data_IF_610156339402
#
_entry.id   IF_610156339402
#
_cell.length_a   1.000
_cell.length_b   1.000
_cell.length_c   1.000
_cell.angle_alpha   90.00
_cell.angle_beta   90.00
_cell.angle_gamma   90.00
#
_symmetry.space_group_name_H-M   'P 1'
#
loop_
_entity.id
_entity.type
_entity.pdbx_description
1 polymer ?
#
# COMPACT_ATOMS: atom_id res chain seq x y z
N UNK A 1 1.97 11.80 5.25
CA UNK A 1 2.29 13.39 5.28
C UNK A 1 3.56 14.41 5.04
N UNK A 2 3.67 15.65 4.67
CA UNK A 2 4.70 16.31 3.71
C UNK A 2 5.40 16.52 5.63
N UNK A 3 6.81 15.84 5.17
CA UNK A 3 7.93 16.24 6.19
C UNK A 3 9.10 15.94 4.87
N UNK A 4 10.44 16.28 5.87
CA UNK A 4 11.58 15.57 4.90
C UNK A 4 11.92 14.66 5.02
N UNK A 5 11.48 13.67 5.88
CA UNK A 5 11.19 12.20 6.15
C UNK A 5 10.10 11.58 5.03
N UNK A 6 9.43 12.22 4.42
CA UNK A 6 7.96 12.11 3.71
C UNK A 6 8.98 11.22 2.61
N UNK A 7 7.64 10.06 2.40
CA UNK A 7 7.77 9.31 0.92
C UNK A 7 7.61 9.99 0.11
N UNK A 8 8.56 10.11 -0.96
CA UNK A 8 8.82 10.69 -2.66
C UNK A 8 8.31 10.09 -3.72
N UNK A 9 7.95 10.54 -4.86
CA UNK A 9 7.76 10.01 -6.20
C UNK A 9 9.51 9.43 -6.15
N UNK A 10 9.75 8.21 -7.03
CA UNK A 10 10.85 7.20 -7.28
C UNK A 10 11.17 6.37 -6.27
N UNK A 11 10.81 6.71 -5.08
CA UNK A 11 10.79 6.01 -3.92
C UNK A 11 11.19 4.67 -4.35
N UNK A 12 11.82 3.63 -4.44
CA UNK A 12 11.34 2.13 -4.34
C UNK A 12 10.99 1.29 -3.11
N UNK A 13 10.09 1.22 -2.32
CA UNK A 13 9.41 0.08 -1.42
C UNK A 13 9.69 -1.45 -1.89
N UNK A 14 9.88 -1.84 -0.26
CA UNK A 14 10.51 -3.39 0.08
C UNK A 14 8.87 -3.46 0.74
N UNK A 15 7.57 -4.10 -0.24
CA UNK A 15 6.69 -4.49 0.70
C UNK A 15 6.72 -5.64 1.45
N UNK A 16 5.86 -5.77 2.72
CA UNK A 16 5.31 -7.36 3.37
C UNK A 16 4.86 -8.27 1.90
N UNK A 17 5.66 -9.30 2.21
CA UNK A 17 5.74 -10.45 1.45
C UNK A 17 6.83 -10.04 0.41
N UNK A 18 8.00 -9.17 0.34
CA UNK A 18 9.10 -8.69 -0.15
C UNK A 18 9.34 -8.68 -2.01
N UNK A 19 7.81 -8.66 -2.23
CA UNK A 19 7.91 -7.65 -3.66
C UNK A 19 8.05 -6.16 -3.76
N UNK A 20 8.88 -5.26 -4.64
CA UNK A 20 9.30 -4.26 -4.55
C UNK A 20 8.07 -3.11 -5.42
N UNK A 21 7.64 -2.01 -4.98
CA UNK A 21 6.85 -0.94 -5.52
C UNK A 21 7.48 0.60 -5.62
N UNK A 22 7.38 1.16 -6.87
CA UNK A 22 8.01 1.86 -7.21
C UNK A 22 6.92 3.36 -6.83
N UNK A 23 7.30 4.18 -6.14
CA UNK A 23 6.07 5.32 -5.92
C UNK A 23 6.14 6.30 -7.21
N UNK A 24 5.62 5.87 -8.02
CA UNK A 24 4.73 7.25 -9.12
C UNK A 24 4.47 8.28 -8.75
N UNK A 25 3.61 8.08 -7.74
CA UNK A 25 2.50 8.91 -6.89
C UNK A 25 2.16 8.55 -5.75
N UNK A 26 2.66 9.84 -4.59
CA UNK A 26 2.46 9.90 -3.40
C UNK A 26 1.20 9.80 -2.55
N UNK A 27 0.27 10.43 -3.31
CA UNK A 27 -1.50 10.53 -3.92
C UNK A 27 -2.31 9.06 -3.65
N UNK A 28 -1.05 8.11 -3.87
CA UNK A 28 -1.79 7.10 -4.29
C UNK A 28 -1.41 6.25 -3.12
N UNK A 29 -1.34 6.53 -2.24
CA UNK A 29 -0.11 5.83 -0.67
C UNK A 29 -1.48 4.46 0.01
N UNK A 30 -2.90 5.14 -0.37
CA UNK A 30 -3.32 3.95 0.10
C UNK A 30 -3.54 2.61 -0.13
N UNK A 31 -2.82 2.37 -1.52
CA UNK A 31 -3.21 0.80 -1.85
C UNK A 31 -1.66 0.38 -1.37
N UNK A 32 -0.69 1.07 -0.76
CA UNK A 32 0.53 0.71 -0.31
C UNK A 32 0.32 -0.22 0.91
N UNK A 33 -0.44 0.71 1.92
CA UNK A 33 -0.98 0.39 2.95
C UNK A 33 -2.09 -0.76 2.97
N UNK A 34 -2.56 -0.78 1.98
CA UNK A 34 -3.76 -2.21 1.42
C UNK A 34 -2.53 -3.03 1.55
N UNK A 35 -1.76 -3.37 0.52
CA UNK A 35 -0.99 -4.18 0.01
C UNK A 35 -0.13 -5.30 1.20
N UNK A 36 0.37 -4.64 2.51
CA UNK A 36 0.66 -4.96 3.36
C UNK A 36 -0.49 -5.24 4.24
N UNK A 37 -1.53 -4.71 4.53
CA UNK A 37 -2.38 -5.94 5.14
C UNK A 37 -2.89 -6.80 4.42
N UNK A 38 -3.25 -6.86 3.46
CA UNK A 38 -3.71 -8.21 2.80
C UNK A 38 -2.70 -9.20 2.81
N UNK A 39 -1.38 -9.19 3.04
CA UNK A 39 -0.73 -9.97 3.01
C UNK A 39 -0.28 -10.22 4.41
N UNK A 40 -0.17 -9.09 5.54
CA UNK A 40 -0.40 -9.59 6.64
C UNK A 40 -2.06 -10.42 7.24
N UNK A 41 -3.14 -10.00 6.53
CA UNK A 41 -4.50 -10.65 6.87
C UNK A 41 -4.35 -12.39 5.97
N UNK A 42 -3.48 -12.65 5.66
CA UNK A 42 -3.49 -14.03 4.73
C UNK A 42 -2.67 -14.61 5.61
N UNK A 43 -1.58 -14.82 6.33
CA UNK A 43 -1.19 -15.23 7.29
C UNK A 43 -1.80 -15.58 8.74
N UNK A 44 -3.00 -15.37 9.07
CA UNK A 44 -4.03 -15.94 9.97
C UNK A 44 -4.87 -16.86 8.95
N UNK A 45 -4.90 -17.46 7.77
CA UNK A 45 -5.61 -18.49 6.97
C UNK A 45 -6.90 -18.97 7.23
N UNK A 46 -7.23 -16.97 6.60
CA UNK A 46 -8.86 -17.00 6.76
C UNK A 46 -9.39 -17.61 5.52
N UNK A 47 -10.86 -17.83 5.07
CA UNK A 47 -11.20 -18.75 4.15
C UNK A 47 -11.58 -17.36 3.28
N UNK A 48 -11.40 -16.13 3.72
CA UNK A 48 -12.03 -14.73 2.63
C UNK A 48 -11.02 -13.76 3.24
N UNK A 49 -10.65 -13.04 2.57
CA UNK A 49 -10.15 -11.62 2.93
C UNK A 49 -11.09 -10.26 2.19
N UNK A 50 -11.87 -9.57 2.99
CA UNK A 50 -12.43 -8.49 2.17
C UNK A 50 -11.53 -6.96 2.96
N UNK A 51 -11.36 -6.59 1.83
CA UNK A 51 -11.16 -5.10 1.88
C UNK A 51 -12.16 -4.27 1.25
N UNK A 52 -12.35 -2.69 2.36
CA UNK A 52 -13.05 -1.93 1.83
C UNK A 52 -11.98 -0.55 2.15
N UNK A 53 -12.59 0.10 0.99
CA UNK A 53 -11.42 1.61 0.61
C UNK A 53 -12.20 2.75 -0.41
N UNK A 54 -12.06 4.00 0.36
CA UNK A 54 -12.14 4.84 -0.67
C UNK A 54 -10.92 5.36 -1.44
N UNK A 55 -10.61 4.14 -1.86
CA UNK A 55 -9.45 4.32 -2.94
C UNK A 55 -9.07 5.11 -4.46
N UNK A 56 -10.23 5.51 -4.45
CA UNK A 56 -9.59 6.77 -5.14
C UNK A 56 -10.74 7.47 -5.36
N UNK A 57 -10.17 9.04 -6.17
CA UNK A 57 -11.57 9.69 -6.59
C UNK A 57 -11.44 9.27 -8.00
N UNK A 58 -12.38 9.32 -8.56
CA UNK A 58 -13.11 9.84 -10.15
C UNK A 58 -12.93 11.08 -10.46
N UNK A 59 -12.52 11.53 -11.47
CA UNK A 59 -12.88 12.96 -11.91
C UNK A 59 -11.60 12.48 -13.39
#
# INVERSE_FOLDING_TARGET
MPSGAAQRPADVLTMFGGKTVEVLNTDAEGRLVMADGIVAASQEYPDAIIDVATLRGRN
#
